data_IF_298972058988
#
_entry.id   IF_298972058988
#
_cell.length_a   1.000
_cell.length_b   1.000
_cell.length_c   1.000
_cell.angle_alpha   90.00
_cell.angle_beta   90.00
_cell.angle_gamma   90.00
#
_symmetry.space_group_name_H-M   'P 1'
#
loop_
_entity.id
_entity.type
_entity.pdbx_description
1 polymer ?
#
# COMPACT_ATOMS: atom_id res chain seq x y z
N UNK A 1 24.30 8.84 23.80
CA UNK A 1 24.08 9.27 22.48
C UNK A 1 24.03 8.02 21.30
N UNK A 2 25.35 7.20 21.36
CA UNK A 2 25.27 6.38 20.47
C UNK A 2 24.51 5.32 20.15
N UNK A 3 23.25 5.08 21.44
CA UNK A 3 22.25 3.48 21.98
C UNK A 3 20.86 3.95 21.07
N UNK A 4 21.00 5.65 21.50
CA UNK A 4 19.53 6.09 20.35
C UNK A 4 19.41 6.54 19.43
N UNK A 5 20.73 6.67 18.64
CA UNK A 5 21.24 7.03 16.93
C UNK A 5 20.65 5.07 16.49
N UNK A 6 21.60 3.93 16.99
CA UNK A 6 20.91 2.51 16.75
C UNK A 6 19.95 2.28 16.73
N UNK A 7 19.12 2.70 17.61
CA UNK A 7 17.59 2.27 17.91
C UNK A 7 16.52 2.82 16.52
N UNK A 8 17.16 4.13 16.09
CA UNK A 8 16.68 4.72 14.54
C UNK A 8 16.76 4.28 13.46
N UNK A 9 18.25 3.84 13.46
CA UNK A 9 18.66 3.32 12.04
C UNK A 9 17.91 1.88 12.18
N UNK A 10 17.94 1.18 13.28
CA UNK A 10 17.07 -0.42 12.81
C UNK A 10 15.41 0.01 12.77
N UNK A 11 14.84 0.98 13.48
CA UNK A 11 13.29 1.39 13.58
C UNK A 11 13.41 1.75 11.66
N UNK A 12 14.39 2.58 11.53
CA UNK A 12 14.18 2.70 9.60
C UNK A 12 14.25 2.19 8.69
N UNK A 13 15.33 0.33 8.96
CA UNK A 13 15.36 -0.55 8.34
C UNK A 13 14.36 -1.51 8.10
N UNK A 14 14.04 -1.27 9.35
CA UNK A 14 12.84 -2.55 9.18
C UNK A 14 11.34 -1.81 8.59
N UNK A 15 11.20 -0.36 8.64
CA UNK A 15 10.29 0.05 7.72
C UNK A 15 9.83 0.40 6.47
N UNK A 16 11.48 0.53 6.06
CA UNK A 16 11.93 0.57 4.32
C UNK A 16 11.64 -1.27 3.81
N UNK A 17 11.89 -1.82 4.74
CA UNK A 17 11.96 -3.31 4.58
C UNK A 17 10.15 -4.03 4.15
N UNK A 18 9.71 -3.70 5.09
CA UNK A 18 8.29 -3.84 5.02
C UNK A 18 7.53 -3.30 4.18
N UNK A 19 7.64 -1.83 4.23
CA UNK A 19 7.27 -1.34 3.06
C UNK A 19 7.74 -1.71 1.53
N UNK A 20 8.91 -2.02 1.14
CA UNK A 20 9.53 -2.55 -0.42
C UNK A 20 8.96 -4.04 -0.11
N UNK A 21 8.87 -5.15 0.84
CA UNK A 21 8.09 -6.33 0.54
C UNK A 21 6.58 -6.37 0.02
N UNK A 22 5.36 -5.22 0.77
CA UNK A 22 4.55 -5.13 0.85
C UNK A 22 3.74 -3.86 -0.62
N UNK A 23 4.64 -3.33 -0.88
CA UNK A 23 4.55 -3.09 -2.26
C UNK A 23 4.70 -3.81 -3.54
N UNK A 24 5.63 -4.51 -3.45
CA UNK A 24 6.15 -5.20 -4.16
C UNK A 24 4.91 -6.71 -4.17
N UNK A 25 4.47 -6.62 -3.15
CA UNK A 25 3.39 -8.13 -3.48
C UNK A 25 2.26 -7.17 -4.12
N UNK A 26 1.76 -6.29 -3.56
CA UNK A 26 0.48 -5.17 -3.80
C UNK A 26 0.10 -4.99 -5.15
N UNK A 27 1.47 -5.21 -6.03
CA UNK A 27 1.55 -4.90 -7.32
C UNK A 27 1.40 -5.96 -7.91
N UNK A 28 2.22 -7.15 -7.56
CA UNK A 28 2.48 -8.23 -7.75
C UNK A 28 1.06 -9.41 -8.13
N UNK A 29 0.13 -8.99 -6.96
CA UNK A 29 -1.15 -9.12 -6.55
C UNK A 29 -2.59 -8.69 -7.75
N UNK A 30 -1.98 -7.05 -7.65
CA UNK A 30 -2.81 -6.58 -9.07
C UNK A 30 -2.27 -6.49 -10.16
N UNK A 31 -1.48 -7.13 -10.45
CA UNK A 31 -0.53 -7.46 -12.10
C UNK A 31 -1.60 -9.24 -12.43
N UNK A 32 -1.17 -9.70 -11.39
CA UNK A 32 -0.81 -11.50 -11.67
C UNK A 32 -1.72 -12.08 -10.76
N UNK A 33 -2.34 -11.67 -10.07
CA UNK A 33 -3.15 -12.47 -9.44
C UNK A 33 -4.17 -11.85 -8.43
N UNK A 34 -5.18 -10.91 -9.43
CA UNK A 34 -5.69 -10.08 -8.90
C UNK A 34 -7.03 -10.20 -7.81
N UNK A 35 -7.18 -11.49 -7.92
CA UNK A 35 -8.11 -12.35 -7.22
C UNK A 35 -7.62 -12.49 -5.73
N UNK A 36 -6.42 -12.27 -5.48
CA UNK A 36 -5.63 -12.27 -4.00
C UNK A 36 -5.69 -11.32 -3.74
N UNK A 37 -5.70 -10.24 -4.15
CA UNK A 37 -5.81 -8.78 -3.70
C UNK A 37 -6.30 -8.19 -2.27
N UNK A 38 -7.60 -8.72 -2.60
CA UNK A 38 -8.35 -8.51 -1.40
C UNK A 38 -7.56 -8.84 -0.26
N UNK A 39 -6.72 -9.86 -0.43
CA UNK A 39 -6.44 -10.73 1.64
C UNK A 39 -5.11 -9.59 1.73
N UNK A 40 -4.61 -8.50 1.03
CA UNK A 40 -3.48 -7.61 1.78
C UNK A 40 -4.89 -6.75 2.94
N UNK A 41 -5.82 -6.32 2.41
CA UNK A 41 -6.63 -5.36 2.90
C UNK A 41 -7.08 -5.92 4.35
N UNK A 42 -7.24 -4.80 5.49
CA UNK A 42 -7.45 -5.36 7.01
C UNK A 42 -9.06 -5.63 6.66
N UNK A 43 -8.88 -6.74 7.67
CA UNK A 43 -10.53 -7.27 8.10
C UNK A 43 -11.21 -5.83 8.74
N UNK A 44 -10.71 -5.28 9.49
CA UNK A 44 -11.19 -4.17 10.18
C UNK A 44 -11.42 -2.79 9.63
N UNK A 45 -12.59 -2.78 8.50
CA UNK A 45 -13.12 -1.51 7.95
C UNK A 45 -11.59 -1.06 6.85
N UNK A 46 -11.55 -1.36 5.60
CA UNK A 46 -10.46 -0.97 4.99
C UNK A 46 -11.11 -0.37 4.01
N UNK A 47 -10.20 0.80 3.61
CA UNK A 47 -11.23 1.88 2.49
C UNK A 47 -10.12 1.83 1.18
N UNK A 48 -10.65 2.05 -0.26
CA UNK A 48 -9.88 2.34 -1.13
C UNK A 48 -10.60 3.56 -1.62
N UNK A 49 -9.85 4.63 -2.10
CA UNK A 49 -10.06 6.02 -2.88
C UNK A 49 -9.33 6.13 -3.69
N UNK A 50 -10.07 5.56 -5.13
CA UNK A 50 -9.12 5.66 -6.40
C UNK A 50 -10.23 6.56 -7.16
N UNK A 51 -8.97 7.64 -7.58
CA UNK A 51 -9.46 9.11 -8.40
C UNK A 51 -10.42 9.97 -7.74
N UNK A 52 -10.44 10.03 -6.40
CA UNK A 52 -11.69 10.17 -5.55
C UNK A 52 -12.67 9.53 -5.31
N UNK A 53 -13.33 8.42 -5.85
CA UNK A 53 -14.37 7.63 -5.80
C UNK A 53 -14.05 6.19 -4.38
N UNK A 54 -14.88 6.70 -3.74
CA UNK A 54 -14.26 5.56 -2.26
C UNK A 54 -15.31 4.04 -2.46
N UNK A 55 -14.57 3.28 -2.00
CA UNK A 55 -14.70 1.87 -1.88
C UNK A 55 -14.49 1.25 -0.62
N UNK A 56 -15.53 1.25 0.64
CA UNK A 56 -15.34 0.64 1.77
C UNK A 56 -15.50 -1.01 2.21
N UNK A 57 -14.90 -1.27 2.78
CA UNK A 57 -15.04 -2.52 2.98
C UNK A 57 -14.17 -3.56 2.20
N UNK A 58 -14.17 -4.98 2.34
CA UNK A 58 -13.43 -6.21 1.55
C UNK A 58 -14.49 -6.09 0.59
N UNK A 59 -15.72 -6.14 0.39
CA UNK A 59 -16.57 -6.85 -0.41
C UNK A 59 -16.84 -5.02 -2.17
N UNK A 60 -16.82 -4.37 -1.46
CA UNK A 60 -16.35 -3.26 -2.01
C UNK A 60 -15.44 -2.86 -3.13
N UNK A 61 -14.43 -3.32 -2.35
CA UNK A 61 -12.83 -3.54 -2.42
C UNK A 61 -12.80 -4.39 -4.01
N UNK A 62 -13.11 -5.52 -3.13
CA UNK A 62 -12.86 -6.65 -4.00
C UNK A 62 -13.75 -6.66 -5.42
N UNK A 63 -15.25 -6.21 -5.51
CA UNK A 63 -15.82 -5.58 -6.57
C UNK A 63 -14.89 -4.74 -7.71
N UNK A 64 -14.83 -3.64 -7.01
CA UNK A 64 -13.48 -2.88 -7.66
C UNK A 64 -12.61 -3.49 -8.54
N UNK A 65 -11.54 -4.13 -7.98
CA UNK A 65 -10.72 -5.24 -8.50
C UNK A 65 -11.17 -5.73 -9.31
N UNK A 66 -12.37 -6.75 -9.02
CA UNK A 66 -12.68 -7.53 -10.10
C UNK A 66 -13.20 -7.38 -11.54
N UNK A 67 -13.34 -5.66 -11.17
CA UNK A 67 -14.16 -4.88 -12.61
C UNK A 67 -12.85 -4.25 -13.37
N UNK A 68 -11.84 -3.83 -12.32
CA UNK A 68 -11.00 -3.04 -12.89
C UNK A 68 -9.92 -3.62 -14.00
N UNK A 69 -9.87 -2.95 -15.16
CA UNK A 69 -8.97 -3.66 -16.32
C UNK A 69 -7.34 -4.21 -15.89
N UNK A 70 -6.76 -5.31 -16.88
CA UNK A 70 -5.93 -5.66 -16.55
C UNK A 70 -4.87 -4.42 -16.39
N UNK A 71 -3.90 -4.66 -15.13
CA UNK A 71 -2.85 -3.19 -14.97
C UNK A 71 -1.67 -4.31 -15.03
N UNK A 72 -0.53 -3.01 -15.42
CA UNK A 72 1.01 -3.06 -14.81
C UNK A 72 2.01 -2.30 -14.15
N UNK A 73 2.42 -2.34 -13.10
CA UNK A 73 2.74 -1.54 -12.72
C UNK A 73 4.19 -1.47 -12.81
N UNK A 74 5.42 -0.17 -12.99
CA UNK A 74 6.46 0.12 -12.79
C UNK A 74 6.64 1.12 -11.97
N UNK A 75 6.89 1.13 -10.53
CA UNK A 75 7.38 1.28 -9.37
C UNK A 75 8.41 1.55 -9.07
N UNK A 76 8.56 3.50 -9.56
CA UNK A 76 9.91 4.25 -9.75
C UNK A 76 10.22 5.00 -8.32
N UNK A 77 9.52 5.14 -7.21
CA UNK A 77 9.91 5.66 -5.86
C UNK A 77 9.14 5.32 -4.71
N UNK A 78 9.58 5.03 -3.86
CA UNK A 78 9.06 4.47 -2.27
C UNK A 78 9.49 5.19 -1.30
N UNK A 79 8.79 5.74 -0.53
CA UNK A 79 8.66 6.12 0.83
C UNK A 79 7.59 5.79 2.24
N UNK A 80 8.62 5.33 3.09
CA UNK A 80 8.12 4.95 4.46
C UNK A 80 7.87 5.54 5.21
N UNK A 81 7.27 5.54 6.74
CA UNK A 81 6.93 6.01 8.08
C UNK A 81 6.27 5.58 8.68
N UNK A 82 6.83 5.45 10.20
CA UNK A 82 5.98 5.19 11.42
C UNK A 82 5.01 6.50 11.44
N UNK A 83 3.97 5.88 11.53
CA UNK A 83 2.93 7.30 11.40
C UNK A 83 3.41 7.49 12.85
N UNK A 84 3.52 6.80 13.89
CA UNK A 84 3.54 7.44 15.28
C UNK A 84 5.47 6.62 15.87
N UNK A 85 6.24 6.98 15.66
CA UNK A 85 7.62 6.26 16.35
C UNK A 85 7.84 6.39 17.88
N UNK A 86 6.63 7.01 18.37
CA UNK A 86 6.54 7.09 19.80
C UNK A 86 5.78 6.39 20.98
N UNK A 87 5.00 5.99 19.83
CA UNK A 87 3.92 5.11 20.52
C UNK A 87 3.98 3.39 20.19
N UNK A 88 3.37 2.63 20.83
CA UNK A 88 3.27 1.09 20.66
C UNK A 88 2.36 0.96 19.26
N UNK A 89 1.75 1.90 18.49
CA UNK A 89 0.91 1.47 17.42
C UNK A 89 2.58 1.00 16.09
N UNK A 90 2.43 0.15 15.39
CA UNK A 90 3.51 -0.30 14.51
C UNK A 90 2.76 0.05 12.97
N UNK A 91 1.72 0.82 13.45
CA UNK A 91 1.14 1.19 12.21
C UNK A 91 1.86 2.04 11.02
N UNK A 92 2.56 1.73 9.60
CA UNK A 92 3.29 2.63 8.56
C UNK A 92 2.42 3.30 7.99
N UNK A 93 3.04 4.42 7.53
CA UNK A 93 2.39 5.01 6.10
C UNK A 93 3.34 4.58 4.83
N UNK A 94 3.08 4.34 3.69
CA UNK A 94 3.70 4.05 2.36
C UNK A 94 3.44 5.11 1.07
N UNK A 95 4.21 5.70 0.58
CA UNK A 95 4.40 6.42 -0.25
C UNK A 95 4.67 5.78 -1.41
N UNK A 96 4.20 5.65 -2.84
CA UNK A 96 4.41 5.15 -3.94
C UNK A 96 4.48 6.12 -5.11
N UNK A 97 5.08 6.36 -6.15
CA UNK A 97 4.71 6.97 -7.36
C UNK A 97 5.21 6.10 -8.71
N UNK A 98 4.79 5.96 -10.14
CA UNK A 98 5.01 5.58 -10.48
C UNK A 98 4.40 5.56 -11.98
N UNK A 99 4.40 4.70 -13.01
CA UNK A 99 3.58 4.38 -13.83
C UNK A 99 2.86 3.12 -13.54
N UNK A 100 1.72 3.24 -14.39
CA UNK A 100 1.12 1.93 -14.45
C UNK A 100 0.02 2.16 -16.21
N UNK A 101 0.12 0.77 -16.41
CA UNK A 101 -0.57 0.55 -17.83
C UNK A 101 -2.08 0.09 -17.42
N UNK A 102 -2.93 0.79 -17.65
CA UNK A 102 -4.59 0.02 -17.39
C UNK A 102 -4.95 -0.40 -18.65
N UNK A 103 -5.79 -1.46 -18.79
CA UNK A 103 -6.41 -1.80 -20.39
C UNK A 103 -5.78 -1.08 -21.57
N UNK A 104 -4.24 -1.10 -20.86
CA UNK A 104 -3.46 -0.57 -22.39
C UNK A 104 -3.19 0.92 -22.44
N UNK A 105 -3.80 1.89 -21.33
CA UNK A 105 -3.78 3.19 -21.85
C UNK A 105 -2.29 3.68 -20.36
N UNK A 106 -1.76 4.17 -20.37
CA UNK A 106 -0.72 4.37 -19.27
C UNK A 106 -0.33 5.63 -18.82
N UNK A 107 -0.79 5.71 -17.49
CA UNK A 107 -1.28 6.78 -16.72
C UNK A 107 0.41 7.39 -15.65
N UNK A 108 0.86 7.90 -15.58
CA UNK A 108 1.81 8.04 -13.92
C UNK A 108 0.92 8.32 -12.97
N UNK A 109 1.39 7.94 -11.69
CA UNK A 109 0.37 7.70 -10.42
C UNK A 109 1.10 7.99 -9.28
N UNK A 110 0.62 8.22 -8.21
CA UNK A 110 0.62 8.40 -6.75
C UNK A 110 -0.22 7.69 -5.97
N UNK A 111 0.23 7.07 -5.00
CA UNK A 111 -0.84 6.17 -4.33
C UNK A 111 -0.23 6.04 -2.68
N UNK A 112 -1.01 6.12 -1.92
CA UNK A 112 -0.36 6.37 -0.70
C UNK A 112 -1.45 5.03 0.35
N UNK A 113 -0.47 4.16 0.96
CA UNK A 113 -1.10 3.29 1.81
C UNK A 113 -1.11 3.57 3.60
N UNK A 114 -2.28 2.91 3.73
CA UNK A 114 -1.56 3.06 5.56
C UNK A 114 -1.80 1.55 5.94
N UNK A 115 -0.67 1.08 6.86
CA UNK A 115 -0.71 -0.44 7.05
C UNK A 115 -0.80 -0.61 8.34
N UNK A 116 -1.31 -1.54 8.68
CA UNK A 116 -1.97 -1.55 10.06
C UNK A 116 -1.40 -3.18 10.23
N UNK A 117 -0.79 -3.33 11.98
CA UNK A 117 -0.48 -5.43 11.95
C UNK A 117 -1.81 -5.77 12.51
N UNK A 118 -2.43 -6.56 11.81
CA UNK A 118 -3.50 -7.66 12.34
C UNK A 118 -2.74 -8.49 12.10
N UNK A 119 -3.11 -9.92 12.90
CA UNK A 119 -2.21 -11.57 13.52
C UNK A 119 -0.74 -11.53 13.31
N UNK A 120 0.23 -10.05 13.12
CA UNK A 120 1.16 -10.15 12.65
C UNK A 120 1.94 -9.84 11.71
N UNK A 121 0.75 -9.82 10.75
CA UNK A 121 0.63 -9.22 9.63
C UNK A 121 0.57 -8.08 9.39
N UNK A 122 1.47 -7.32 8.12
CA UNK A 122 0.66 -5.92 7.73
C UNK A 122 -0.44 -6.22 7.01
N UNK A 123 -1.18 -5.32 6.93
CA UNK A 123 -2.57 -5.16 6.27
C UNK A 123 -3.21 -3.79 5.99
N UNK A 124 -3.24 -3.53 4.93
CA UNK A 124 -4.09 -2.27 3.93
C UNK A 124 -5.39 -1.98 4.88
N UNK A 125 -4.95 -0.96 5.36
CA UNK A 125 -6.65 -0.06 6.07
C UNK A 125 -6.94 1.01 5.38
N UNK A 126 -5.63 2.03 4.80
CA UNK A 126 -6.31 2.86 4.09
C UNK A 126 -5.43 2.36 2.88
N UNK A 127 -6.00 2.58 1.12
CA UNK A 127 -5.77 3.05 0.17
C UNK A 127 -5.66 4.23 -0.89
N UNK A 128 -4.94 4.99 -0.50
CA UNK A 128 -5.45 6.51 -1.81
C UNK A 128 -4.92 6.31 -3.02
N UNK A 129 -5.15 6.45 -4.63
CA UNK A 129 -4.72 5.80 -5.36
C UNK A 129 -4.97 7.05 -6.38
N UNK A 130 -4.23 8.25 -6.98
CA UNK A 130 -4.79 8.84 -7.83
C UNK A 130 -3.86 8.51 -9.46
N UNK A 131 -4.34 8.84 -10.31
CA UNK A 131 -3.44 9.41 -11.90
C UNK A 131 -3.31 10.96 -11.76
N UNK A 132 -1.85 11.49 -12.46
CA UNK A 132 -1.94 12.20 -12.44
C UNK A 132 -2.11 13.20 -13.52
N UNK A 133 -2.71 12.80 -14.35
CA UNK A 133 -3.06 13.17 -15.73
C UNK A 133 -4.39 14.04 -16.24
#
# INVERSE_FOLDING_TARGET
MSSSISSKVKLDQEVCADADKLVRLYTELADLRRNKIINLYSSNGPQLIWNGNCYSGLTEIGSFWDNLPSTQHEVICLDAHRIDPTSDDMSIVVLSMGKVTIGGLTHAYNQSLVLILEDGTYKVKSDTYRLMD
#
